data_IF_298625712033
#
_entry.id   IF_298625712033
#
_cell.length_a   1.000
_cell.length_b   1.000
_cell.length_c   1.000
_cell.angle_alpha   90.00
_cell.angle_beta   90.00
_cell.angle_gamma   90.00
#
_symmetry.space_group_name_H-M   'P 1'
#
loop_
_entity.id
_entity.type
_entity.pdbx_description
1 polymer ?
#
# COMPACT_ATOMS: atom_id res chain seq x y z
N UNK A 1 8.85 8.91 -0.22
CA UNK A 1 10.24 8.73 0.33
C UNK A 1 10.03 9.13 1.92
N UNK A 2 10.10 10.31 2.79
CA UNK A 2 9.87 10.14 3.53
C UNK A 2 8.63 9.44 4.76
N UNK A 3 7.64 8.93 3.97
CA UNK A 3 6.46 7.76 4.31
C UNK A 3 7.08 6.89 4.11
N UNK A 4 7.90 6.10 3.47
CA UNK A 4 8.90 4.64 3.16
C UNK A 4 9.81 4.80 4.26
N UNK A 5 10.50 5.55 4.15
CA UNK A 5 11.76 5.63 5.32
C UNK A 5 11.38 5.48 6.86
N UNK A 6 10.31 6.37 7.32
CA UNK A 6 8.96 6.18 8.36
C UNK A 6 8.83 4.98 8.40
N UNK A 7 8.15 4.15 7.85
CA UNK A 7 7.74 2.71 8.18
C UNK A 7 8.81 1.76 8.04
N UNK A 8 10.36 1.88 7.41
CA UNK A 8 10.81 1.23 7.45
C UNK A 8 11.71 1.05 8.89
N UNK A 9 11.66 2.60 9.33
CA UNK A 9 11.99 3.01 10.58
C UNK A 9 11.13 2.11 11.98
N UNK A 10 10.06 2.34 11.48
CA UNK A 10 9.25 1.92 12.69
C UNK A 10 9.38 0.40 12.76
N UNK A 11 9.22 -0.38 11.69
CA UNK A 11 9.60 -1.82 11.57
C UNK A 11 10.97 -2.18 12.08
N UNK A 12 11.99 -1.66 11.87
CA UNK A 12 13.25 -1.94 12.32
C UNK A 12 13.25 -1.76 13.90
N UNK A 13 12.65 -0.41 14.47
CA UNK A 13 12.72 0.00 16.14
C UNK A 13 11.53 -1.03 16.75
N UNK A 14 11.01 -1.72 15.85
CA UNK A 14 9.74 -2.73 16.44
C UNK A 14 10.12 -3.99 16.71
N UNK A 15 10.60 -4.66 15.91
CA UNK A 15 11.42 -6.01 16.05
C UNK A 15 12.59 -6.10 17.16
N UNK A 16 12.66 -5.07 17.44
CA UNK A 16 13.38 -5.28 19.08
C UNK A 16 12.89 -4.72 20.14
N UNK A 17 11.46 -4.49 20.04
CA UNK A 17 10.64 -4.52 21.08
C UNK A 17 9.75 -5.74 21.13
N UNK A 18 9.24 -6.05 19.96
CA UNK A 18 8.00 -7.54 19.83
C UNK A 18 8.42 -8.60 21.19
N UNK A 19 7.18 -8.89 21.79
CA UNK A 19 7.48 -10.14 22.16
C UNK A 19 7.34 -11.22 21.36
N UNK A 20 8.65 -11.95 21.66
CA UNK A 20 8.27 -13.62 21.63
C UNK A 20 8.01 -14.28 21.60
N UNK A 21 7.95 -14.22 23.41
CA UNK A 21 7.56 -15.65 24.18
C UNK A 21 6.33 -15.55 24.41
N UNK A 22 5.36 -15.12 23.58
CA UNK A 22 3.63 -15.20 24.16
C UNK A 22 3.07 -16.01 23.34
N UNK A 23 1.73 -16.38 23.08
CA UNK A 23 1.28 -17.35 22.09
C UNK A 23 0.92 -15.90 21.55
N UNK A 24 0.15 -16.15 20.12
CA UNK A 24 -0.71 -15.71 19.12
C UNK A 24 -2.17 -15.12 19.81
N UNK A 25 -2.48 -14.00 19.56
CA UNK A 25 -3.96 -13.54 19.66
C UNK A 25 -5.07 -14.52 18.74
N UNK A 26 -6.17 -14.92 19.72
CA UNK A 26 -6.96 -15.47 19.36
C UNK A 26 -7.70 -14.93 18.38
N UNK A 27 -7.62 -15.52 16.78
CA UNK A 27 -8.57 -14.65 15.25
C UNK A 27 -9.46 -15.19 15.02
N UNK A 28 -10.96 -14.88 14.87
CA UNK A 28 -11.63 -15.52 14.49
C UNK A 28 -11.23 -16.31 12.83
N UNK A 29 -10.77 -15.57 12.28
CA UNK A 29 -10.31 -16.35 10.79
C UNK A 29 -9.42 -17.91 11.24
N UNK A 30 -8.43 -17.69 12.16
CA UNK A 30 -7.76 -18.59 12.10
C UNK A 30 -8.28 -19.76 13.05
N UNK A 31 -9.02 -19.68 13.63
CA UNK A 31 -9.94 -20.62 14.88
C UNK A 31 -11.10 -21.62 13.50
N UNK A 32 -11.14 -20.94 12.41
CA UNK A 32 -11.82 -21.50 11.14
C UNK A 32 -11.06 -22.32 10.03
N UNK A 33 -10.34 -21.73 9.42
CA UNK A 33 -9.21 -22.08 8.24
C UNK A 33 -7.63 -22.52 9.15
N UNK A 34 -7.25 -23.62 8.59
CA UNK A 34 -5.96 -24.06 9.02
C UNK A 34 -4.73 -22.95 8.31
N UNK A 35 -3.72 -23.29 8.82
CA UNK A 35 -2.17 -22.62 8.45
C UNK A 35 -2.04 -22.81 7.60
N UNK A 36 -1.99 -22.35 6.11
CA UNK A 36 -1.29 -23.21 5.00
C UNK A 36 -0.16 -22.58 4.63
N UNK A 37 1.33 -23.37 4.38
CA UNK A 37 2.52 -22.80 3.92
C UNK A 37 2.49 -23.01 2.67
N UNK A 38 3.45 -21.54 2.43
CA UNK A 38 3.37 -21.12 0.97
C UNK A 38 2.20 -20.66 0.32
N UNK A 39 1.01 -20.18 1.07
CA UNK A 39 -0.13 -19.27 0.61
C UNK A 39 0.54 -17.82 0.15
N UNK A 40 1.38 -17.70 1.07
CA UNK A 40 2.17 -16.17 0.79
C UNK A 40 2.60 -16.05 -0.56
N UNK A 41 2.83 -17.09 -1.27
CA UNK A 41 3.31 -16.95 -2.74
C UNK A 41 2.10 -16.12 -3.83
N UNK A 42 1.58 -16.98 -3.31
CA UNK A 42 0.18 -16.57 -4.29
C UNK A 42 -0.48 -15.29 -4.15
N UNK A 43 -0.19 -14.51 -2.64
CA UNK A 43 -0.65 -13.05 -2.25
C UNK A 43 0.70 -12.09 -3.26
N UNK A 44 2.02 -12.78 -3.01
CA UNK A 44 3.22 -11.72 -3.48
C UNK A 44 2.64 -11.79 -4.84
N UNK A 45 2.62 -12.94 -5.37
CA UNK A 45 2.08 -12.93 -7.21
C UNK A 45 1.57 -12.30 -7.52
N UNK A 46 -0.25 -12.17 -6.92
CA UNK A 46 -1.21 -11.30 -7.10
C UNK A 46 -1.03 -10.19 -6.84
N UNK A 47 0.09 -9.19 -5.67
CA UNK A 47 0.18 -8.19 -5.89
C UNK A 47 1.35 -7.49 -6.41
N UNK A 48 2.03 -8.26 -6.90
CA UNK A 48 3.08 -7.96 -8.27
C UNK A 48 2.43 -7.66 -9.55
N UNK A 49 1.48 -9.02 -9.66
CA UNK A 49 0.89 -8.64 -11.43
C UNK A 49 -0.28 -6.86 -10.71
N UNK A 50 -0.93 -6.95 -9.49
CA UNK A 50 -1.80 -5.44 -9.47
C UNK A 50 -0.83 -4.52 -9.47
N UNK A 51 0.32 -4.44 -8.94
CA UNK A 51 0.97 -3.36 -9.07
C UNK A 51 1.87 -2.75 -10.31
N UNK A 52 2.27 -3.84 -10.86
CA UNK A 52 2.76 -3.76 -12.39
C UNK A 52 1.76 -3.35 -13.18
N UNK A 53 0.68 -3.99 -13.25
CA UNK A 53 -0.59 -2.93 -13.97
C UNK A 53 -1.18 -1.58 -13.40
N UNK A 54 -1.11 -1.34 -11.98
CA UNK A 54 -1.20 -0.01 -11.42
C UNK A 54 -0.23 1.09 -12.37
N UNK A 55 1.15 1.00 -12.37
CA UNK A 55 2.06 1.30 -12.61
C UNK A 55 2.43 1.42 -14.21
N UNK A 56 1.97 0.48 -15.11
CA UNK A 56 1.40 0.73 -16.63
C UNK A 56 0.41 1.73 -16.86
N UNK A 57 -0.60 1.66 -15.76
CA UNK A 57 -1.74 2.46 -16.26
C UNK A 57 -1.22 3.93 -15.98
N UNK A 58 -0.43 3.93 -14.84
CA UNK A 58 0.20 5.15 -14.53
C UNK A 58 1.38 5.89 -15.57
N UNK A 59 2.36 5.00 -16.16
CA UNK A 59 3.15 5.57 -17.33
C UNK A 59 2.61 5.65 -18.20
N UNK A 60 1.63 5.39 -19.20
CA UNK A 60 0.35 5.21 -20.50
C UNK A 60 -0.28 6.36 -20.20
N UNK A 61 -0.69 6.69 -18.98
CA UNK A 61 -1.86 7.89 -18.87
C UNK A 61 -1.24 8.98 -19.34
N UNK A 62 -1.80 9.87 -20.36
CA UNK A 62 -2.01 11.15 -20.87
C UNK A 62 -1.39 12.08 -20.22
N UNK A 63 -1.86 12.27 -18.84
CA UNK A 63 -1.55 12.78 -17.87
C UNK A 63 -0.87 12.18 -16.91
N UNK A 64 0.28 11.38 -17.20
CA UNK A 64 1.03 10.67 -15.95
C UNK A 64 1.33 10.77 -15.17
N UNK A 65 2.27 12.66 -14.95
CA UNK A 65 2.68 13.38 -13.63
C UNK A 65 1.56 13.54 -12.92
N UNK A 66 0.47 13.71 -13.07
CA UNK A 66 -0.86 14.08 -12.62
C UNK A 66 -1.03 12.94 -11.87
N UNK A 67 -0.93 11.37 -12.28
CA UNK A 67 -2.07 10.58 -11.93
C UNK A 67 -0.94 10.03 -11.08
N UNK A 68 0.44 10.07 -11.40
CA UNK A 68 1.52 9.71 -10.69
C UNK A 68 1.65 10.06 -9.12
N UNK A 69 1.45 11.63 -9.05
CA UNK A 69 1.37 12.54 -7.93
C UNK A 69 0.07 12.36 -7.11
N UNK A 70 -0.84 11.90 -7.54
CA UNK A 70 -2.42 11.70 -6.77
C UNK A 70 -2.12 10.23 -6.21
N UNK A 71 -1.56 9.07 -6.61
CA UNK A 71 -1.33 7.49 -6.32
C UNK A 71 -0.47 7.42 -5.18
N UNK A 72 1.05 8.48 -5.67
CA UNK A 72 2.15 8.63 -4.83
C UNK A 72 2.29 9.24 -3.46
N UNK A 73 0.97 10.15 -3.32
CA UNK A 73 0.56 11.13 -2.55
C UNK A 73 -0.99 10.21 -1.26
N UNK A 74 -1.04 9.32 -1.99
CA UNK A 74 -2.18 8.38 -1.06
C UNK A 74 -1.44 7.33 -0.56
N UNK A 75 -0.42 6.86 -1.07
CA UNK A 75 0.43 5.76 -0.77
C UNK A 75 1.17 6.32 0.46
N UNK A 76 1.24 7.68 0.07
CA UNK A 76 2.59 8.09 1.30
C UNK A 76 1.79 8.00 2.56
N UNK A 77 0.31 8.86 2.98
CA UNK A 77 -0.26 8.98 3.57
C UNK A 77 -0.91 7.83 4.27
N UNK A 78 -1.50 6.11 3.26
CA UNK A 78 -1.40 5.26 4.11
C UNK A 78 0.09 4.60 4.68
N UNK A 79 1.01 5.05 4.63
CA UNK A 79 2.00 4.31 4.94
C UNK A 79 2.84 5.39 6.29
N UNK A 80 2.64 6.27 5.78
CA UNK A 80 2.48 7.26 7.32
C UNK A 80 1.63 7.03 8.65
N UNK A 81 0.17 6.60 8.03
CA UNK A 81 -0.58 6.26 9.03
C UNK A 81 -0.52 4.56 9.63
N UNK A 82 0.25 3.92 8.79
CA UNK A 82 1.11 2.33 9.18
C UNK A 82 2.29 2.45 9.68
N UNK A 83 3.28 3.67 9.87
CA UNK A 83 4.12 3.62 10.39
C UNK A 83 3.76 3.97 12.01
N UNK A 84 3.07 5.36 12.25
CA UNK A 84 2.52 5.14 13.00
C UNK A 84 1.80 4.74 14.20
N UNK A 85 0.86 3.52 13.26
CA UNK A 85 -0.16 2.42 14.08
C UNK A 85 0.86 1.47 14.29
N UNK A 86 1.81 1.08 13.77
CA UNK A 86 3.00 -0.09 14.37
C UNK A 86 3.64 0.57 15.32
N UNK A 87 3.83 1.89 15.08
CA UNK A 87 4.75 2.32 16.40
C UNK A 87 3.92 2.87 17.90
N UNK A 88 2.85 2.48 17.54
CA UNK A 88 1.98 2.59 18.80
C UNK A 88 1.65 1.30 19.72
N UNK A 89 1.08 0.45 18.81
CA UNK A 89 0.50 -1.00 18.81
C UNK A 89 1.33 -1.93 18.82
N UNK A 90 1.66 -2.60 19.12
CA UNK A 90 2.41 -4.13 19.00
C UNK A 90 1.93 -5.48 19.77
N UNK A 91 1.09 -5.90 18.59
CA UNK A 91 0.47 -7.05 18.89
C UNK A 91 1.68 -8.36 19.12
N UNK A 92 1.43 -9.48 19.70
CA UNK A 92 2.38 -10.82 19.43
C UNK A 92 2.60 -11.60 17.99
N UNK A 93 3.54 -11.95 17.66
CA UNK A 93 3.32 -12.55 16.69
C UNK A 93 2.48 -13.61 15.87
N UNK A 94 1.18 -14.00 15.06
CA UNK A 94 0.25 -13.99 14.69
C UNK A 94 0.24 -16.24 14.35
N UNK A 95 1.92 -16.45 14.58
CA UNK A 95 2.54 -17.85 13.86
C UNK A 95 2.97 -18.49 14.44
N UNK A 96 3.24 -19.02 15.48
CA UNK A 96 4.54 -20.11 16.12
C UNK A 96 5.77 -20.45 15.21
N UNK A 97 5.01 -20.82 14.02
CA UNK A 97 6.17 -21.08 12.79
C UNK A 97 6.90 -20.01 12.23
N UNK A 98 6.61 -18.44 12.82
CA UNK A 98 7.46 -17.61 12.10
C UNK A 98 8.48 -17.30 12.27
N UNK A 99 9.39 -17.82 11.35
CA UNK A 99 11.23 -17.49 11.58
C UNK A 99 11.06 -15.70 12.06
N UNK A 100 11.71 -15.60 13.37
CA UNK A 100 12.18 -13.92 13.83
C UNK A 100 13.71 -14.19 13.84
N UNK A 101 14.11 -12.91 12.85
CA UNK A 101 15.79 -12.87 12.75
C UNK A 101 16.25 -12.80 14.90
N UNK A 102 17.28 -12.94 15.11
CA UNK A 102 17.79 -12.46 16.45
C UNK A 102 17.73 -11.01 16.38
N UNK A 103 17.25 -10.85 17.63
CA UNK A 103 17.26 -9.35 17.88
C UNK A 103 18.96 -8.61 17.97
N UNK A 104 18.82 -7.36 17.52
CA UNK A 104 20.12 -6.77 17.38
C UNK A 104 21.17 -6.85 18.76
N UNK A 105 22.00 -7.42 19.56
CA UNK A 105 22.71 -7.38 21.07
C UNK A 105 23.94 -6.62 20.09
N UNK A 106 23.97 -5.99 18.63
CA UNK A 106 25.17 -5.46 18.04
C UNK A 106 24.68 -4.06 17.67
N UNK A 107 25.34 -2.93 17.91
CA UNK A 107 25.49 -1.60 17.58
C UNK A 107 24.40 -1.06 16.29
N UNK A 108 24.33 0.40 16.39
CA UNK A 108 23.57 1.72 15.23
C UNK A 108 23.70 1.05 13.75
N UNK A 109 24.94 0.46 13.53
CA UNK A 109 25.23 -0.22 12.26
C UNK A 109 24.63 -1.07 11.63
N UNK A 110 24.33 -2.25 12.53
CA UNK A 110 23.63 -3.66 12.12
C UNK A 110 22.03 -2.90 11.61
N UNK A 111 21.38 -1.90 12.23
CA UNK A 111 19.67 -1.90 12.02
C UNK A 111 19.41 -0.93 11.55
N UNK A 112 20.76 -0.22 10.71
CA UNK A 112 20.83 0.82 9.55
C UNK A 112 21.37 -0.18 8.33
N UNK A 113 21.69 -0.97 8.17
CA UNK A 113 22.19 -2.29 7.47
C UNK A 113 20.91 -2.87 7.17
N UNK A 114 20.13 -3.63 8.38
CA UNK A 114 18.73 -4.10 8.09
C UNK A 114 17.60 -3.13 7.18
N UNK A 115 17.79 -1.68 7.63
CA UNK A 115 16.93 -0.42 6.88
C UNK A 115 17.28 -0.44 5.78
N UNK A 116 18.60 -0.60 5.16
CA UNK A 116 19.13 0.46 4.04
C UNK A 116 18.68 -1.34 2.78
N UNK A 117 19.34 -2.77 3.44
CA UNK A 117 18.46 -3.92 2.88
C UNK A 117 16.71 -3.46 2.50
N UNK A 118 16.19 -3.29 3.63
CA UNK A 118 14.53 -3.13 2.97
C UNK A 118 14.09 -1.80 2.21
N UNK A 119 15.03 -1.06 2.84
CA UNK A 119 14.34 0.37 1.20
C UNK A 119 14.78 -0.17 0.06
N UNK A 120 15.91 -1.18 0.00
CA UNK A 120 15.89 -1.34 -1.43
C UNK A 120 14.95 -2.74 -2.36
N UNK A 121 14.68 -3.27 -1.31
CA UNK A 121 13.70 -4.80 -1.41
C UNK A 121 12.59 -3.90 -1.65
N UNK A 122 11.93 -2.97 -1.54
CA UNK A 122 10.52 -2.51 -1.83
C UNK A 122 9.61 -3.38 -1.56
N UNK A 123 9.44 -3.67 -0.45
CA UNK A 123 8.46 -4.42 0.33
C UNK A 123 8.23 -5.85 -0.26
N UNK A 124 8.81 -6.47 -1.07
CA UNK A 124 8.96 -7.90 -1.74
C UNK A 124 9.61 -8.81 -1.05
N UNK A 125 8.51 -9.80 -0.79
CA UNK A 125 9.39 -10.97 0.59
C UNK A 125 10.06 -11.90 -0.30
N UNK A 126 9.72 -11.95 -1.55
CA UNK A 126 10.35 -12.94 -2.36
C UNK A 126 11.60 -12.29 -3.10
N UNK A 127 12.19 -11.23 -2.54
CA UNK A 127 13.74 -10.52 -2.64
C UNK A 127 14.19 -10.79 -1.63
N UNK A 128 14.07 -10.94 -0.30
CA UNK A 128 14.63 -11.48 1.08
C UNK A 128 13.16 -12.18 1.73
N UNK A 129 13.81 -13.46 2.38
CA UNK A 129 12.93 -13.99 3.33
C UNK A 129 12.98 -13.17 4.39
N UNK A 130 11.32 -12.85 4.99
CA UNK A 130 11.16 -11.63 6.00
C UNK A 130 11.72 -12.35 7.71
N UNK A 131 12.86 -11.41 7.76
CA UNK A 131 13.56 -11.53 8.95
C UNK A 131 13.20 -10.81 9.97
N UNK A 132 12.65 -10.22 9.52
CA UNK A 132 11.76 -8.59 10.88
C UNK A 132 10.29 -9.36 10.97
N UNK A 133 10.40 -9.40 12.21
CA UNK A 133 8.89 -9.51 13.59
C UNK A 133 8.79 -8.34 14.28
N UNK A 134 7.18 -8.25 13.60
CA UNK A 134 6.71 -7.11 14.58
C UNK A 134 5.92 -6.40 13.01
N UNK A 135 5.57 -6.67 12.26
CA UNK A 135 4.57 -6.00 11.01
C UNK A 135 3.41 -6.05 11.48
N UNK A 136 2.89 -6.47 13.01
CA UNK A 136 1.67 -7.01 12.77
C UNK A 136 0.61 -5.86 13.33
N UNK A 137 0.59 -4.49 12.32
CA UNK A 137 -0.38 -3.90 12.51
C UNK A 137 -0.60 -3.00 11.32
N UNK A 138 -1.71 -2.74 10.65
CA UNK A 138 -2.29 -2.10 9.17
C UNK A 138 -1.50 -2.81 8.14
N UNK A 139 -1.88 -4.13 7.43
CA UNK A 139 -0.91 -4.74 6.51
C UNK A 139 -0.62 -4.02 5.52
N UNK A 140 1.19 -3.76 5.06
CA UNK A 140 1.47 -3.09 3.84
C UNK A 140 1.15 -3.53 2.54
N UNK A 141 0.67 -5.06 2.52
CA UNK A 141 0.38 -6.02 1.65
C UNK A 141 -0.93 -5.31 1.00
N UNK A 142 -1.58 -5.49 2.36
CA UNK A 142 -3.36 -5.16 1.82
C UNK A 142 -3.36 -3.56 1.14
N UNK A 143 -2.77 -2.65 2.25
CA UNK A 143 -2.72 -1.59 1.47
C UNK A 143 -2.12 -1.11 -0.17
N UNK A 144 -1.02 -2.29 -0.15
CA UNK A 144 -0.45 -2.33 -1.58
C UNK A 144 -1.58 -2.83 -2.69
N UNK A 145 -1.69 -4.07 -2.63
CA UNK A 145 -2.82 -4.86 -2.97
C UNK A 145 -3.80 -3.65 -3.67
N UNK A 146 -4.60 -2.98 -2.26
CA UNK A 146 -5.60 -2.29 -2.41
C UNK A 146 -5.54 -1.09 -3.47
N UNK A 147 -4.45 0.19 -2.69
CA UNK A 147 -4.02 0.65 -3.81
C UNK A 147 -3.71 0.92 -5.72
N UNK A 148 -3.12 -0.54 -5.40
CA UNK A 148 -2.60 -0.89 -7.11
C UNK A 148 -4.51 -1.24 -7.86
N UNK A 149 -5.13 -1.80 -6.97
CA UNK A 149 -6.35 -2.19 -7.42
C UNK A 149 -7.36 -1.02 -7.92
N UNK A 150 -7.46 -0.03 -6.83
CA UNK A 150 -8.22 1.53 -7.16
C UNK A 150 -7.39 2.46 -8.01
N UNK A 151 -6.20 1.99 -8.01
CA UNK A 151 -5.36 3.05 -8.96
C UNK A 151 -5.98 2.38 -10.39
N UNK A 152 -5.56 1.43 -11.30
CA UNK A 152 -6.11 0.71 -11.89
C UNK A 152 -7.94 1.01 -12.24
N UNK A 153 -9.08 0.84 -11.24
CA UNK A 153 -10.18 1.06 -11.60
C UNK A 153 -10.20 2.61 -11.68
N UNK A 154 -9.78 3.51 -10.85
CA UNK A 154 -9.83 5.01 -11.46
C UNK A 154 -9.45 5.28 -12.06
N UNK A 155 -8.08 5.09 -12.93
CA UNK A 155 -7.45 5.85 -14.12
C UNK A 155 -7.36 4.72 -15.39
N UNK A 156 -8.01 3.30 -15.23
CA UNK A 156 -8.84 2.67 -16.48
C UNK A 156 -9.12 3.54 -17.35
N UNK A 157 -9.30 3.15 -19.13
CA UNK A 157 -9.96 3.97 -19.47
C UNK A 157 -11.47 2.54 -19.48
N UNK A 158 -12.89 3.52 -20.02
CA UNK A 158 -13.66 2.21 -19.87
C UNK A 158 -14.18 1.38 -20.87
N UNK A 159 -13.30 0.84 -21.80
CA UNK A 159 -13.40 -0.09 -22.43
C UNK A 159 -12.32 -1.54 -21.84
N UNK A 160 -11.77 -1.31 -20.55
CA UNK A 160 -10.45 -2.05 -20.03
C UNK A 160 -11.15 -2.04 -18.28
N UNK A 161 -12.64 -1.53 -18.38
CA UNK A 161 -13.56 -1.35 -16.82
C UNK A 161 -13.34 -3.32 -16.76
N UNK A 162 -14.28 -4.14 -17.51
CA UNK A 162 -14.12 -5.36 -17.61
C UNK A 162 -12.76 -6.24 -16.94
N UNK A 163 -11.72 -5.75 -16.80
CA UNK A 163 -10.76 -6.17 -16.55
C UNK A 163 -10.72 -5.74 -14.70
N UNK A 164 -11.20 -4.84 -14.20
CA UNK A 164 -11.58 -5.06 -13.34
C UNK A 164 -11.81 -5.51 -12.10
N UNK A 165 -12.72 -6.52 -13.06
CA UNK A 165 -13.60 -7.53 -12.33
C UNK A 165 -12.82 -8.53 -12.06
N UNK A 166 -11.45 -8.85 -12.91
CA UNK A 166 -10.60 -10.00 -12.77
C UNK A 166 -9.82 -9.46 -11.42
N UNK A 167 -9.24 -8.14 -11.91
CA UNK A 167 -8.16 -7.47 -10.42
C UNK A 167 -9.34 -8.06 -8.95
N UNK A 168 -10.29 -7.78 -9.34
CA UNK A 168 -10.87 -7.51 -7.99
C UNK A 168 -10.81 -8.83 -6.97
N UNK A 169 -11.16 -9.83 -8.01
CA UNK A 169 -11.27 -11.43 -7.59
C UNK A 169 -9.15 -11.72 -7.43
N UNK A 170 -8.67 -11.38 -8.06
CA UNK A 170 -6.91 -11.33 -7.84
C UNK A 170 -6.89 -10.87 -6.49
N UNK A 171 -7.78 -9.67 -5.95
CA UNK A 171 -7.25 -8.78 -5.05
C UNK A 171 -7.70 -9.39 -3.72
N UNK A 172 -8.85 -10.23 -3.77
CA UNK A 172 -9.56 -10.80 -2.30
C UNK A 172 -9.18 -12.00 -2.46
N UNK A 173 -8.37 -13.01 -3.60
CA UNK A 173 -7.86 -14.10 -3.79
C UNK A 173 -5.72 -13.49 -2.62
N UNK A 174 -5.90 -12.59 -2.98
CA UNK A 174 -4.18 -12.22 -2.77
C UNK A 174 -4.68 -12.06 -0.93
N UNK A 175 -5.59 -11.59 -0.41
CA UNK A 175 -5.90 -11.27 0.81
C UNK A 175 -6.45 -12.40 1.72
N UNK A 176 -7.13 -13.26 1.27
CA UNK A 176 -7.70 -14.92 1.60
C UNK A 176 -6.09 -15.49 1.83
N UNK A 177 -5.52 -15.07 0.58
CA UNK A 177 -3.90 -16.08 0.76
C UNK A 177 -3.02 -15.50 1.70
N UNK A 178 -2.84 -13.96 2.13
CA UNK A 178 -2.08 -13.56 3.50
C UNK A 178 -2.61 -14.17 4.67
N UNK A 179 -4.29 -14.45 5.05
CA UNK A 179 -5.30 -14.84 6.17
C UNK A 179 -4.14 -16.34 6.27
N UNK A 180 -4.21 -17.16 5.45
CA UNK A 180 -4.09 -18.31 5.30
C UNK A 180 -2.65 -18.82 5.72
N UNK A 181 -1.50 -17.86 5.46
CA UNK A 181 -0.41 -18.06 5.75
C UNK A 181 -0.15 -17.62 7.49
N UNK A 182 -0.98 -16.86 8.17
CA UNK A 182 -1.25 -16.42 9.12
C UNK A 182 0.09 -15.69 9.59
N UNK A 183 0.28 -14.86 8.73
CA UNK A 183 1.66 -13.40 8.59
C UNK A 183 0.93 -12.15 9.31
N UNK A 184 -0.14 -12.02 9.34
CA UNK A 184 -1.31 -11.12 9.47
C UNK A 184 -2.48 -11.66 10.06
N UNK A 185 -3.10 -10.77 11.48
CA UNK A 185 -4.20 -10.58 11.71
C UNK A 185 -5.09 -10.19 11.18
N UNK A 186 -6.41 -11.07 11.54
CA UNK A 186 -7.33 -10.28 10.61
C UNK A 186 -8.09 -9.07 10.58
N UNK A 187 -7.76 -8.38 11.50
CA UNK A 187 -7.64 -6.58 12.21
C UNK A 187 -6.33 -6.13 11.05
N UNK A 188 -5.80 -6.36 10.86
CA UNK A 188 -4.33 -6.06 10.29
C UNK A 188 -5.01 -5.95 8.77
N UNK A 189 -5.74 -6.96 8.08
CA UNK A 189 -6.01 -6.40 6.94
C UNK A 189 -7.18 -5.85 6.91
N UNK A 190 -8.54 -5.84 7.72
CA UNK A 190 -9.56 -5.15 7.72
C UNK A 190 -8.78 -3.55 7.96
N UNK A 191 -8.17 -2.66 8.75
CA UNK A 191 -7.22 -1.81 9.06
C UNK A 191 -6.67 -1.50 7.89
N UNK A 192 -5.81 -2.33 6.96
CA UNK A 192 -4.89 -2.10 5.83
C UNK A 192 -6.23 -1.85 4.81
N UNK A 193 -7.55 -2.24 4.62
CA UNK A 193 -8.36 -2.38 3.55
C UNK A 193 -9.52 -0.69 4.26
N UNK A 194 -9.60 -0.34 5.17
CA UNK A 194 -10.42 0.89 5.81
C UNK A 194 -9.04 2.41 5.28
N UNK A 195 -8.06 1.81 5.57
CA UNK A 195 -6.72 3.17 5.56
C UNK A 195 -6.68 3.28 3.73
N UNK A 196 -6.55 2.12 3.06
CA UNK A 196 -6.24 2.31 1.77
C UNK A 196 -7.78 2.62 0.97
N UNK A 197 -9.17 2.50 1.32
CA UNK A 197 -9.86 2.77 0.38
C UNK A 197 -10.14 4.18 1.43
N UNK A 198 -10.36 4.39 2.47
CA UNK A 198 -10.44 5.82 2.75
C UNK A 198 -9.74 6.88 2.52
N UNK A 199 -8.72 6.97 2.21
CA UNK A 199 -7.64 7.68 1.40
C UNK A 199 -7.42 7.93 0.54
N UNK A 200 -8.20 6.81 -0.34
CA UNK A 200 -8.01 6.81 -1.80
C UNK A 200 -9.52 7.83 -1.80
N UNK A 201 -10.17 7.34 -1.09
CA UNK A 201 -11.46 8.14 -1.70
C UNK A 201 -11.67 9.40 -1.09
N UNK A 202 -11.14 9.90 0.13
CA UNK A 202 -10.77 10.92 0.48
C UNK A 202 -10.52 12.08 -0.41
N UNK A 203 -9.30 11.58 -0.81
CA UNK A 203 -8.19 12.38 -2.05
C UNK A 203 -9.49 12.81 -3.41
N UNK A 204 -9.70 11.96 -3.42
CA UNK A 204 -10.52 12.14 -5.02
C UNK A 204 -11.50 12.93 -4.66
N UNK A 205 -12.52 12.54 -3.37
CA UNK A 205 -13.87 13.69 -3.19
C UNK A 205 -13.23 15.15 -2.78
N UNK A 206 -12.03 15.16 -2.07
CA UNK A 206 -11.59 16.81 -2.28
C UNK A 206 -11.12 17.35 -3.29
N UNK A 207 -10.46 16.30 -3.89
CA UNK A 207 -10.07 17.04 -5.29
C UNK A 207 -10.97 17.55 -6.64
N UNK A 208 -12.12 16.56 -6.33
CA UNK A 208 -13.30 16.61 -7.25
C UNK A 208 -13.66 18.20 -6.45
N UNK A 209 -14.07 18.27 -5.61
CA UNK A 209 -15.12 19.75 -4.59
C UNK A 209 -14.03 20.51 -4.67
N UNK A 210 -12.52 20.68 -4.86
CA UNK A 210 -11.73 21.30 -5.49
C UNK A 210 -11.70 22.26 -6.78
N UNK A 211 -12.18 21.29 -7.86
CA UNK A 211 -11.82 21.60 -9.47
C UNK A 211 -13.58 22.21 -9.26
N UNK A 212 -14.76 21.72 -8.43
CA UNK A 212 -15.87 22.22 -9.02
C UNK A 212 -16.21 23.75 -8.22
N UNK A 213 -15.33 24.22 -7.20
CA UNK A 213 -14.76 25.40 -6.61
C UNK A 213 -16.02 25.12 -4.92
N UNK A 214 -16.22 24.16 -4.88
CA UNK A 214 -17.25 23.84 -3.74
C UNK A 214 -16.38 23.07 -2.51
N UNK A 215 -14.75 23.70 -2.16
CA UNK A 215 -13.94 22.99 -1.48
C UNK A 215 -14.54 23.62 0.00
N UNK A 216 -14.96 24.65 0.18
CA UNK A 216 -15.36 24.97 1.65
C UNK A 216 -16.56 23.88 2.70
N UNK A 217 -17.37 23.48 1.07
CA UNK A 217 -18.79 22.52 1.81
C UNK A 217 -18.43 21.40 1.66
N UNK A 218 -17.26 20.46 1.41
CA UNK A 218 -16.11 19.43 2.19
C UNK A 218 -16.29 19.41 3.32
N UNK A 219 -16.46 18.53 4.00
CA UNK A 219 -15.84 18.45 5.33
C UNK A 219 -14.79 17.92 5.80
N UNK A 220 -14.32 16.57 4.70
CA UNK A 220 -13.29 16.21 4.77
C UNK A 220 -12.03 17.02 3.85
N UNK A 221 -12.42 18.61 3.34
CA UNK A 221 -11.01 19.31 3.46
C UNK A 221 -10.45 19.82 4.77
N UNK A 222 -11.50 19.65 5.75
CA UNK A 222 -10.22 19.99 6.92
C UNK A 222 -9.52 19.36 7.78
N UNK A 223 -8.83 18.45 7.45
CA UNK A 223 -7.93 17.11 7.54
C UNK A 223 -6.54 17.73 7.29
N UNK A 224 -5.91 17.21 8.33
CA UNK A 224 -4.45 17.69 8.65
C UNK A 224 -3.25 17.44 6.67
N UNK A 225 -3.77 16.52 6.49
CA UNK A 225 -3.24 15.89 4.76
C UNK A 225 -3.99 16.27 3.36
N UNK A 226 -5.56 16.22 3.81
CA UNK A 226 -6.47 16.96 2.90
C UNK A 226 -6.14 19.03 2.38
N UNK A 227 -5.25 19.30 3.21
CA UNK A 227 -5.22 20.16 3.53
C UNK A 227 -4.15 20.68 1.95
N UNK A 228 -3.08 19.98 2.14
CA UNK A 228 -2.10 19.57 0.71
C UNK A 228 -2.85 19.43 -0.83
N UNK A 229 -3.89 19.03 -0.72
CA UNK A 229 -4.79 18.68 -2.04
C UNK A 229 -4.84 19.74 -2.82
N UNK A 230 -5.36 20.63 -2.30
CA UNK A 230 -5.42 21.91 -3.49
C UNK A 230 -4.28 22.69 -3.98
N UNK A 231 -3.37 22.76 -3.34
CA UNK A 231 -1.28 22.86 -3.54
C UNK A 231 -1.78 21.19 -4.74
N UNK A 232 -1.84 20.33 -4.76
CA UNK A 232 -1.40 19.17 -5.22
C UNK A 232 -2.26 19.01 -6.95
N UNK A 233 -3.25 19.95 -6.87
CA UNK A 233 -4.31 19.97 -8.18
C UNK A 233 -4.49 20.95 -8.51
N UNK A 234 -3.51 22.03 -8.27
CA UNK A 234 -3.93 23.82 -8.33
C UNK A 234 -3.13 23.70 -10.43
N UNK A 235 -2.51 22.76 -10.62
CA UNK A 235 -2.00 22.80 -12.30
C UNK A 235 -2.50 21.85 -13.36
N UNK A 236 -3.87 20.97 -12.73
CA UNK A 236 -4.50 19.99 -12.96
C UNK A 236 -5.82 20.73 -13.67
N UNK A 237 -6.07 20.18 -15.05
CA UNK A 237 -7.64 20.26 -15.23
C UNK A 237 -8.81 19.86 -14.66
N UNK A 238 -9.95 20.81 -14.41
CA UNK A 238 -10.99 19.90 -13.72
C UNK A 238 -11.62 18.22 -14.58
N UNK A 239 -11.38 18.40 -15.83
CA UNK A 239 -11.85 17.21 -16.29
C UNK A 239 -10.43 16.46 -16.45
N UNK A 240 -9.73 15.26 -16.66
CA UNK A 240 -9.05 14.75 -16.57
C UNK A 240 -9.69 13.55 -17.21
N UNK A 241 -9.51 13.01 -18.42
CA UNK A 241 -10.24 11.77 -19.23
C UNK A 241 -9.24 10.69 -19.12
N UNK A 242 -9.71 9.32 -18.53
CA UNK A 242 -8.53 8.60 -18.56
C UNK A 242 -8.40 8.07 -19.81
N UNK A 243 -7.42 8.21 -20.62
CA UNK A 243 -7.09 7.78 -21.80
C UNK A 243 -5.24 7.59 -22.11
N UNK A 244 -5.05 6.51 -22.31
CA UNK A 244 -4.13 6.07 -22.53
C UNK A 244 -2.93 5.86 -23.79
N UNK A 245 -2.39 6.73 -23.65
CA UNK A 245 -1.22 7.28 -24.50
C UNK A 245 -0.14 6.79 -24.58
N UNK A 246 0.77 6.14 -25.71
CA UNK A 246 2.47 5.52 -24.84
C UNK A 246 3.23 6.87 -25.44
N UNK A 247 4.00 6.22 -24.65
CA UNK A 247 5.43 8.04 -24.29
C UNK A 247 6.24 8.77 -25.74
N UNK A 248 5.54 7.45 -26.33
CA UNK A 248 6.36 7.87 -28.04
C UNK A 248 5.60 9.10 -28.87
N UNK A 249 4.53 8.79 -28.83
CA UNK A 249 2.95 9.51 -29.40
C UNK A 249 3.23 11.58 -28.88
N UNK A 250 4.01 11.39 -27.60
CA UNK A 250 3.85 12.63 -27.19
C UNK A 250 5.25 13.64 -27.82
N UNK A 251 6.12 13.01 -28.49
CA UNK A 251 7.00 13.63 -29.48
C UNK A 251 6.33 14.53 -30.48
N UNK A 252 6.92 15.55 -29.99
CA UNK A 252 6.21 16.58 -31.00
C UNK A 252 7.19 16.29 -32.51
N UNK A 253 5.61 16.23 -33.26
CA UNK A 253 6.01 16.14 -35.06
C UNK A 253 6.46 17.25 -34.88
N UNK A 254 8.72 17.27 -35.05
CA UNK A 254 9.21 17.54 -35.83
C UNK A 254 9.37 17.32 -37.15
N UNK A 255 8.59 17.96 -38.43
CA UNK A 255 8.51 17.68 -39.97
C UNK A 255 7.80 16.40 -40.41
N UNK A 256 6.64 16.64 -40.74
CA UNK A 256 6.55 16.48 -41.57
C UNK A 256 5.03 17.86 -42.51
#
# INVERSE_FOLDING_TARGET
ILAWLANEIALAWIHERVPTDSPPLPDLFFSIFPEVDGSIRIAEYAMLILVSNALIVIVLHRHRWHVARRVFFCVSVAYFFRAFAITIFQPPVPSTHTFCAAKSTGGSAIIWARVSKMFWAAGIEQLRPRELCGDLIVSGHTVTILMAFQTFRQYAPKKFQSLSIIYFILAHLALISLLLNRKHYTIDVVFGYLVATRVFTEYHSVANSFHDGNLSRNPLSSFLWTRLIPYLERDVSPKVFNILEFPYDCLPSFGR
#
